data_IF_129889771533
#
_entry.id   IF_129889771533
#
_cell.length_a   1.000
_cell.length_b   1.000
_cell.length_c   1.000
_cell.angle_alpha   90.00
_cell.angle_beta   90.00
_cell.angle_gamma   90.00
#
_symmetry.space_group_name_H-M   'P 1'
#
loop_
_entity.id
_entity.type
_entity.pdbx_description
1 polymer ?
#
# COMPACT_ATOMS: atom_id res chain seq x y z
N UNK A 1 -28.21 -10.75 18.38
CA UNK A 1 -27.90 -11.55 20.09
C UNK A 1 -26.46 -11.62 19.50
N UNK A 2 -26.12 -12.47 18.35
CA UNK A 2 -24.46 -12.82 18.47
C UNK A 2 -23.97 -11.63 17.87
N UNK A 3 -24.05 -10.88 17.19
CA UNK A 3 -23.22 -9.75 16.92
C UNK A 3 -22.75 -8.78 17.84
N UNK A 4 -24.31 -8.26 19.00
CA UNK A 4 -24.04 -7.67 20.09
C UNK A 4 -22.96 -8.01 21.27
N UNK A 5 -22.92 -9.29 21.50
CA UNK A 5 -22.24 -10.50 22.20
C UNK A 5 -20.84 -10.37 21.57
N UNK A 6 -20.48 -10.45 20.39
CA UNK A 6 -19.18 -10.15 19.74
C UNK A 6 -18.22 -8.63 19.56
N UNK A 7 -19.32 -7.75 19.82
CA UNK A 7 -19.10 -6.56 19.63
C UNK A 7 -18.85 -6.12 21.47
N UNK A 8 -19.75 -6.43 22.32
CA UNK A 8 -18.99 -5.97 23.25
C UNK A 8 -17.86 -7.20 23.97
N UNK A 9 -17.47 -7.99 23.66
CA UNK A 9 -16.08 -9.14 23.81
C UNK A 9 -14.81 -8.18 23.22
N UNK A 10 -15.25 -7.22 22.11
CA UNK A 10 -14.07 -6.63 21.19
C UNK A 10 -13.52 -5.60 22.20
N UNK A 11 -14.55 -4.46 22.71
CA UNK A 11 -14.51 -3.09 23.63
C UNK A 11 -13.88 -3.45 24.56
N UNK A 12 -14.22 -4.86 25.44
CA UNK A 12 -14.04 -5.41 26.37
C UNK A 12 -12.56 -5.87 26.82
N UNK A 13 -12.10 -6.02 25.34
CA UNK A 13 -10.68 -5.98 24.96
C UNK A 13 -10.66 -7.64 24.70
N UNK A 14 -11.45 -8.64 25.22
CA UNK A 14 -11.35 -9.71 24.62
C UNK A 14 -11.34 -10.25 23.15
N UNK A 15 -10.15 -9.99 22.47
CA UNK A 15 -10.64 -10.17 21.16
C UNK A 15 -10.86 -11.58 20.66
N UNK A 16 -10.01 -12.74 20.94
CA UNK A 16 -10.40 -13.94 21.01
C UNK A 16 -11.84 -14.56 20.71
N UNK A 17 -12.33 -14.13 21.96
CA UNK A 17 -14.01 -14.44 22.07
C UNK A 17 -14.91 -13.45 20.99
N UNK A 18 -14.52 -12.41 20.97
CA UNK A 18 -15.07 -11.40 19.93
C UNK A 18 -15.23 -11.90 18.86
N UNK A 19 -13.97 -12.82 18.26
CA UNK A 19 -13.56 -13.30 17.02
C UNK A 19 -14.71 -14.38 16.53
N UNK A 20 -14.82 -15.58 17.79
CA UNK A 20 -15.60 -16.25 17.62
C UNK A 20 -16.88 -16.16 17.35
N UNK A 21 -17.68 -14.94 18.38
CA UNK A 21 -18.89 -14.49 18.13
C UNK A 21 -19.18 -13.44 16.73
N UNK A 22 -18.05 -13.01 16.01
CA UNK A 22 -18.17 -12.43 14.81
C UNK A 22 -17.89 -13.28 13.33
N UNK A 23 -17.50 -13.91 13.70
CA UNK A 23 -17.24 -15.12 12.53
C UNK A 23 -18.95 -15.74 12.46
N UNK A 24 -19.66 -16.34 13.66
CA UNK A 24 -20.59 -16.92 13.89
C UNK A 24 -21.98 -16.19 12.77
N UNK A 25 -21.18 -14.63 13.38
CA UNK A 25 -22.36 -13.50 12.94
C UNK A 25 -22.43 -13.66 11.45
N UNK A 26 -21.33 -13.75 11.11
CA UNK A 26 -21.20 -13.65 9.24
C UNK A 26 -21.51 -14.42 8.58
N UNK A 27 -20.99 -15.80 8.98
CA UNK A 27 -21.34 -16.95 8.61
C UNK A 27 -23.04 -17.36 8.25
N UNK A 28 -23.56 -16.46 9.43
CA UNK A 28 -25.70 -16.16 9.77
C UNK A 28 -25.82 -15.36 8.55
N UNK A 29 -25.00 -14.42 8.20
CA UNK A 29 -25.79 -13.43 7.78
C UNK A 29 -25.41 -14.10 6.11
N UNK A 30 -24.74 -14.82 5.69
CA UNK A 30 -23.97 -15.35 4.41
C UNK A 30 -25.04 -16.18 4.33
N UNK A 31 -25.65 -16.56 5.12
CA UNK A 31 -26.63 -17.97 5.00
C UNK A 31 -28.16 -17.26 4.68
N UNK A 32 -28.36 -15.98 4.96
CA UNK A 32 -29.19 -15.28 4.84
C UNK A 32 -28.85 -14.67 3.24
N UNK A 33 -28.15 -14.53 2.91
CA UNK A 33 -27.65 -13.61 1.82
C UNK A 33 -27.89 -11.93 2.00
N UNK A 34 -27.53 -12.10 3.28
CA UNK A 34 -27.37 -10.49 3.59
C UNK A 34 -25.78 -10.24 3.96
N UNK A 35 -25.03 -10.16 2.21
CA UNK A 35 -24.08 -9.87 2.71
C UNK A 35 -24.10 -8.14 2.21
N UNK A 36 -25.04 -7.22 1.81
CA UNK A 36 -25.24 -5.99 1.58
C UNK A 36 -25.81 -5.10 2.74
N UNK A 37 -25.22 -4.91 3.35
CA UNK A 37 -26.05 -4.02 4.84
C UNK A 37 -24.91 -3.65 5.93
N UNK A 38 -25.32 -2.67 6.47
CA UNK A 38 -24.36 -2.19 7.38
C UNK A 38 -24.07 -3.01 8.77
N UNK A 39 -25.00 -3.86 8.86
CA UNK A 39 -24.59 -5.41 10.30
C UNK A 39 -23.74 -6.20 9.09
N UNK A 40 -23.64 -6.43 7.85
CA UNK A 40 -22.55 -7.25 7.24
C UNK A 40 -21.05 -6.35 7.60
N UNK A 41 -21.31 -5.45 6.97
CA UNK A 41 -19.79 -4.70 7.12
C UNK A 41 -19.02 -4.20 8.36
N UNK A 42 -20.19 -3.87 9.37
CA UNK A 42 -19.75 -3.43 10.84
C UNK A 42 -19.33 -4.88 11.34
N UNK A 43 -19.69 -6.32 11.48
CA UNK A 43 -19.27 -7.26 11.70
C UNK A 43 -18.04 -7.88 11.04
N UNK A 44 -18.05 -7.30 9.87
CA UNK A 44 -17.02 -7.90 9.42
C UNK A 44 -15.51 -7.29 9.38
N UNK A 45 -15.77 -5.73 9.73
CA UNK A 45 -14.86 -4.49 10.47
C UNK A 45 -14.53 -4.71 11.42
N UNK A 46 -15.07 -5.66 12.58
CA UNK A 46 -14.69 -5.48 13.87
C UNK A 46 -14.02 -7.31 13.65
N UNK A 47 -14.50 -7.91 13.14
CA UNK A 47 -13.81 -9.16 12.94
C UNK A 47 -12.35 -9.21 12.46
N UNK A 48 -12.22 -8.43 11.21
CA UNK A 48 -10.40 -8.06 10.57
C UNK A 48 -10.05 -7.66 12.14
N UNK A 49 -10.64 -6.33 12.69
CA UNK A 49 -10.11 -6.07 13.74
C UNK A 49 -9.36 -6.54 15.14
N UNK A 50 -9.93 -7.80 14.59
CA UNK A 50 -9.73 -8.85 15.76
C UNK A 50 -8.13 -9.21 15.66
N UNK A 51 -7.97 -8.83 14.35
CA UNK A 51 -6.85 -9.65 14.03
C UNK A 51 -5.60 -8.62 13.75
N UNK A 52 -5.75 -7.49 14.19
CA UNK A 52 -4.96 -6.07 14.00
C UNK A 52 -3.73 -6.47 15.10
N UNK A 53 -3.96 -6.89 16.03
CA UNK A 53 -3.08 -7.00 16.95
C UNK A 53 -2.29 -8.70 17.35
N UNK A 54 -2.58 -9.72 16.25
CA UNK A 54 -2.25 -11.33 16.86
C UNK A 54 -0.98 -11.48 16.80
N UNK A 55 -0.26 -10.86 15.44
CA UNK A 55 1.13 -11.12 15.81
C UNK A 55 2.50 -10.31 15.75
N UNK A 56 2.09 -9.38 16.37
CA UNK A 56 2.50 -8.22 16.49
C UNK A 56 3.22 -7.59 17.26
N UNK A 57 3.83 -7.96 18.50
CA UNK A 57 4.88 -7.69 19.14
C UNK A 57 5.82 -7.32 18.68
N UNK A 58 6.90 -8.09 17.21
CA UNK A 58 7.59 -7.94 16.32
C UNK A 58 8.06 -6.66 15.04
N UNK A 59 8.56 -5.98 15.34
CA UNK A 59 8.57 -4.48 14.34
C UNK A 59 8.81 -5.25 13.17
N UNK A 60 8.32 -4.47 12.07
CA UNK A 60 8.67 -4.79 10.44
C UNK A 60 10.03 -4.28 10.47
N UNK A 61 10.89 -3.86 10.49
CA UNK A 61 12.20 -3.87 10.72
C UNK A 61 12.75 -4.54 11.22
N UNK A 62 12.30 -5.64 12.43
CA UNK A 62 13.00 -6.57 13.03
C UNK A 62 12.79 -7.65 12.03
N UNK A 63 11.46 -7.81 11.49
CA UNK A 63 11.22 -8.95 10.83
C UNK A 63 12.00 -8.83 9.25
N UNK A 64 12.56 -7.76 8.87
CA UNK A 64 13.32 -7.75 7.74
C UNK A 64 14.45 -8.34 7.76
N UNK A 65 15.03 -7.87 9.37
CA UNK A 65 16.57 -8.38 9.87
C UNK A 65 16.26 -9.41 9.92
N UNK A 66 14.93 -10.47 10.98
CA UNK A 66 15.19 -11.99 10.69
C UNK A 66 15.58 -12.41 9.28
N UNK A 67 14.48 -11.86 8.03
CA UNK A 67 14.49 -12.42 6.71
C UNK A 67 15.35 -12.02 6.12
N UNK A 68 16.25 -11.02 6.31
CA UNK A 68 17.48 -11.44 5.87
C UNK A 68 18.72 -12.16 6.27
N UNK A 69 18.78 -12.70 7.70
CA UNK A 69 19.25 -13.88 8.39
C UNK A 69 19.30 -14.74 7.90
N UNK A 70 17.92 -15.26 7.57
CA UNK A 70 17.72 -16.27 7.09
C UNK A 70 17.78 -16.77 5.88
N UNK A 71 17.96 -15.38 4.97
CA UNK A 71 18.08 -15.20 3.60
C UNK A 71 19.69 -15.84 3.64
N UNK A 72 20.56 -15.46 4.60
CA UNK A 72 22.25 -15.49 4.21
C UNK A 72 22.51 -16.89 4.90
N UNK A 73 21.47 -17.78 5.66
CA UNK A 73 21.72 -18.71 6.26
C UNK A 73 21.36 -19.81 4.93
N UNK A 74 20.39 -19.79 3.99
CA UNK A 74 20.05 -20.61 3.20
C UNK A 74 20.51 -19.82 1.20
N UNK A 75 21.08 -19.12 1.59
CA UNK A 75 21.77 -18.42 0.37
C UNK A 75 21.84 -20.00 -1.18
N UNK A 76 23.15 -20.46 -0.57
CA UNK A 76 23.73 -21.42 -1.05
C UNK A 76 22.66 -22.06 -1.45
N UNK A 77 21.35 -22.90 -0.32
CA UNK A 77 20.70 -23.58 -1.06
C UNK A 77 19.39 -22.93 -2.11
N UNK A 78 19.25 -22.15 -1.76
CA UNK A 78 18.19 -21.17 -3.03
C UNK A 78 19.04 -21.42 -4.09
N UNK A 79 20.35 -21.27 -4.54
CA UNK A 79 21.21 -21.10 -5.62
C UNK A 79 21.41 -22.63 -5.71
N UNK A 80 21.90 -23.47 -5.32
CA UNK A 80 21.25 -24.92 -5.10
C UNK A 80 20.10 -25.28 -6.20
N UNK A 81 19.34 -24.75 -5.87
CA UNK A 81 17.72 -25.56 -5.86
C UNK A 81 17.12 -24.71 -7.42
N UNK A 82 18.06 -23.52 -7.36
CA UNK A 82 17.79 -22.36 -8.55
C UNK A 82 18.22 -23.19 -9.80
N UNK A 83 19.23 -23.52 -9.49
CA UNK A 83 20.44 -23.70 -10.73
C UNK A 83 20.08 -25.06 -11.27
N UNK A 84 19.34 -26.37 -10.18
CA UNK A 84 18.66 -27.41 -10.44
C UNK A 84 17.35 -27.56 -10.96
N UNK A 85 16.80 -26.54 -11.01
CA UNK A 85 15.19 -25.96 -11.57
C UNK A 85 14.25 -26.71 -10.77
N UNK A 86 14.50 -26.87 -9.60
CA UNK A 86 13.94 -27.40 -8.21
C UNK A 86 12.52 -26.97 -8.17
N UNK A 87 11.46 -27.96 -8.39
CA UNK A 87 9.94 -27.34 -8.03
C UNK A 87 9.63 -26.83 -6.65
N UNK A 88 11.00 -27.42 -5.62
CA UNK A 88 10.56 -26.67 -4.53
C UNK A 88 10.76 -25.50 -4.05
N UNK A 89 11.87 -24.97 -4.93
CA UNK A 89 12.33 -23.74 -4.69
C UNK A 89 11.67 -22.57 -4.36
N UNK A 90 10.02 -22.11 -5.25
CA UNK A 90 9.25 -21.32 -4.55
C UNK A 90 8.24 -21.57 -3.39
N UNK A 91 8.57 -22.65 -2.99
CA UNK A 91 7.72 -23.24 -1.93
C UNK A 91 8.92 -22.80 -0.39
N UNK A 92 9.95 -23.53 -1.03
CA UNK A 92 10.90 -22.94 -0.44
C UNK A 92 11.52 -21.45 0.18
N UNK A 93 11.83 -20.75 -0.59
CA UNK A 93 11.57 -19.07 -0.37
C UNK A 93 10.46 -18.48 0.18
N UNK A 94 9.32 -18.45 -0.25
CA UNK A 94 8.10 -18.16 0.61
C UNK A 94 7.84 -18.91 2.04
N UNK A 95 8.33 -19.83 2.52
CA UNK A 95 8.53 -20.28 4.14
C UNK A 95 9.42 -19.25 4.80
N UNK A 96 10.74 -18.29 4.18
CA UNK A 96 11.27 -17.33 4.18
C UNK A 96 10.46 -15.90 4.54
N UNK A 97 9.78 -15.99 2.93
CA UNK A 97 9.30 -14.62 3.09
C UNK A 97 8.34 -14.56 3.99
N UNK A 98 7.56 -15.65 4.57
CA UNK A 98 6.35 -15.42 5.49
C UNK A 98 7.15 -14.87 7.19
N UNK A 99 8.31 -14.87 7.47
CA UNK A 99 8.68 -14.24 8.21
C UNK A 99 8.40 -12.88 8.48
N UNK A 100 8.10 -11.63 7.40
CA UNK A 100 7.72 -10.60 7.27
C UNK A 100 6.24 -11.03 6.74
N UNK A 101 5.75 -11.26 5.91
CA UNK A 101 4.58 -11.59 5.22
C UNK A 101 4.01 -12.80 4.63
N UNK A 102 2.95 -13.61 4.83
CA UNK A 102 2.37 -14.48 3.92
C UNK A 102 1.92 -13.72 2.62
N UNK A 103 1.64 -12.26 2.81
CA UNK A 103 0.99 -12.12 1.63
C UNK A 103 1.66 -11.27 0.77
N UNK A 104 2.80 -11.73 0.69
CA UNK A 104 4.06 -11.25 -0.22
C UNK A 104 4.41 -11.88 -1.65
N UNK A 105 4.32 -12.05 -2.56
CA UNK A 105 4.32 -12.76 -3.62
C UNK A 105 6.11 -12.49 -4.35
N UNK A 106 6.22 -13.58 -4.90
CA UNK A 106 7.80 -13.24 -5.72
C UNK A 106 7.90 -13.78 -6.86
N UNK A 107 8.76 -13.45 -7.93
CA UNK A 107 9.53 -14.37 -8.71
C UNK A 107 11.17 -14.88 -8.88
N UNK A 108 11.61 -15.99 -9.30
CA UNK A 108 13.16 -15.98 -9.05
C UNK A 108 13.50 -16.48 -10.41
N UNK A 109 14.40 -16.11 -11.00
CA UNK A 109 15.07 -16.28 -12.21
C UNK A 109 16.63 -16.86 -12.13
N UNK A 110 16.89 -17.93 -13.56
CA UNK A 110 18.09 -18.33 -13.17
C UNK A 110 19.58 -16.54 -13.32
N UNK A 111 18.70 -15.38 -13.64
CA UNK A 111 19.48 -14.24 -13.42
C UNK A 111 20.02 -13.96 -11.90
N UNK A 112 19.64 -14.69 -11.29
CA UNK A 112 19.43 -14.30 -9.76
C UNK A 112 18.69 -12.76 -9.77
N UNK A 113 17.55 -12.46 -10.10
CA UNK A 113 16.65 -11.95 -10.13
C UNK A 113 15.64 -12.36 -9.50
N UNK A 114 15.24 -11.76 -8.20
CA UNK A 114 14.51 -11.76 -7.38
C UNK A 114 13.33 -10.19 -7.28
N UNK A 115 12.08 -10.53 -8.11
CA UNK A 115 11.45 -9.59 -8.27
C UNK A 115 10.36 -10.00 -6.99
N UNK A 116 9.92 -9.04 -6.73
CA UNK A 116 8.66 -9.12 -5.51
C UNK A 116 7.50 -8.69 -6.69
N UNK A 117 6.32 -9.18 -6.09
CA UNK A 117 5.17 -8.71 -7.43
C UNK A 117 3.92 -8.14 -5.99
N UNK A 118 3.22 -7.06 -6.92
CA UNK A 118 2.20 -6.26 -5.95
C UNK A 118 0.44 -6.95 -6.32
N UNK A 119 0.74 -7.59 -6.99
CA UNK A 119 -0.67 -8.22 -7.38
C UNK A 119 -1.87 -7.76 -6.83
N UNK A 120 -1.70 -6.13 -7.23
CA UNK A 120 -3.20 -5.46 -6.43
C UNK A 120 -2.61 -5.14 -5.20
N UNK A 121 -2.21 -5.39 -4.39
CA UNK A 121 -1.81 -5.11 -3.12
C UNK A 121 -1.28 -3.77 -2.80
N UNK A 122 -2.02 -2.98 -3.75
CA UNK A 122 -1.19 -1.26 -3.30
C UNK A 122 -0.26 -0.96 -2.32
N UNK A 123 -0.48 -1.43 -1.04
CA UNK A 123 0.19 -1.09 0.32
C UNK A 123 1.40 -1.64 0.01
N UNK A 124 2.01 -2.84 -0.99
CA UNK A 124 3.44 -3.67 -0.60
C UNK A 124 4.19 -2.79 -1.49
N UNK A 125 3.63 -1.32 -2.21
CA UNK A 125 4.55 -0.46 -2.38
C UNK A 125 5.42 0.41 -2.01
N UNK A 126 4.73 0.27 -0.21
CA UNK A 126 5.30 1.26 1.00
C UNK A 126 6.06 0.68 1.58
N UNK A 127 6.14 -1.01 1.04
CA UNK A 127 7.16 -2.00 2.25
C UNK A 127 7.82 -2.74 1.66
N UNK A 128 7.64 -2.88 0.83
CA UNK A 128 9.23 -3.87 -0.28
C UNK A 128 10.18 -2.99 -0.64
N UNK A 129 10.25 -1.98 -0.80
CA UNK A 129 11.26 -0.89 -0.85
C UNK A 129 12.33 -0.86 0.62
N UNK A 130 11.42 -1.33 1.60
CA UNK A 130 12.21 -1.06 2.67
C UNK A 130 12.89 -2.30 3.08
N UNK A 131 12.27 -3.45 2.53
CA UNK A 131 13.26 -4.60 2.63
C UNK A 131 14.02 -4.71 1.71
N UNK A 132 14.19 -4.03 0.32
CA UNK A 132 15.43 -3.95 -0.46
C UNK A 132 16.20 -3.17 -0.13
N UNK A 133 15.98 -2.19 0.42
CA UNK A 133 16.73 -1.01 1.16
C UNK A 133 17.91 -1.47 2.36
N UNK A 134 17.58 -2.85 3.30
CA UNK A 134 18.07 -3.56 4.28
C UNK A 134 18.99 -4.70 3.92
N UNK A 135 18.89 -4.61 2.63
CA UNK A 135 19.81 -5.90 2.02
C UNK A 135 21.31 -5.68 2.17
N UNK A 136 21.77 -6.74 2.80
CA UNK A 136 23.58 -6.90 3.20
C UNK A 136 23.92 -6.71 1.73
N UNK A 137 24.95 -6.38 1.67
CA UNK A 137 26.20 -5.65 1.03
C UNK A 137 26.58 -6.72 0.13
N UNK A 138 26.80 -7.88 0.92
CA UNK A 138 27.38 -9.01 0.37
C UNK A 138 26.48 -9.66 -0.91
N UNK A 139 25.29 -9.29 -0.92
CA UNK A 139 24.27 -9.33 -1.77
C UNK A 139 23.98 -9.31 -3.42
N UNK A 140 24.97 -7.87 -3.25
CA UNK A 140 24.59 -6.75 -4.38
C UNK A 140 25.78 -7.17 -5.91
N UNK A 141 26.38 -8.49 -5.62
CA UNK A 141 27.30 -8.77 -6.46
C UNK A 141 26.83 -9.74 -7.18
N UNK A 142 25.90 -10.52 -6.77
CA UNK A 142 25.13 -12.27 -7.02
C UNK A 142 24.01 -11.57 -7.70
N UNK A 143 23.07 -10.75 -6.66
CA UNK A 143 21.65 -10.97 -6.23
C UNK A 143 21.18 -9.19 -6.90
N UNK A 144 20.16 -9.18 -7.62
CA UNK A 144 19.31 -8.39 -8.01
C UNK A 144 17.76 -8.23 -7.24
N UNK A 145 17.47 -7.46 -6.72
CA UNK A 145 15.99 -7.73 -6.13
C UNK A 145 15.49 -5.86 -6.55
N UNK A 146 14.25 -6.67 -7.05
CA UNK A 146 13.66 -5.79 -7.57
C UNK A 146 12.09 -5.61 -6.81
N UNK A 147 11.35 -4.13 -6.60
CA UNK A 147 10.15 -4.22 -5.81
C UNK A 147 9.52 -4.32 -6.58
N UNK A 148 8.90 -4.41 -7.54
CA UNK A 148 7.76 -4.66 -8.40
C UNK A 148 8.43 -5.34 -9.78
N UNK A 149 7.09 -6.10 -10.21
CA UNK A 149 7.59 -6.21 -11.68
C UNK A 149 7.97 -5.41 -12.49
N UNK A 150 9.45 -5.22 -13.35
CA UNK A 150 9.67 -4.10 -14.09
C UNK A 150 9.12 -4.12 -15.41
N UNK A 151 9.07 -3.13 -16.24
CA UNK A 151 9.13 -3.04 -17.54
C UNK A 151 9.81 -4.13 -18.25
N UNK A 152 8.90 -4.96 -19.61
CA UNK A 152 9.58 -5.07 -20.46
C UNK A 152 10.20 -4.64 -21.59
N UNK A 153 10.73 -3.08 -21.61
CA UNK A 153 10.90 -2.28 -22.30
C UNK A 153 10.52 -2.31 -23.71
N UNK A 154 9.13 -2.51 -24.32
CA UNK A 154 8.50 -3.00 -25.18
C UNK A 154 9.00 -4.52 -25.89
N UNK A 155 10.01 -5.29 -25.30
CA UNK A 155 10.15 -6.46 -25.65
C UNK A 155 8.80 -7.44 -26.00
N UNK A 156 8.90 -7.95 -27.00
CA UNK A 156 7.11 -9.25 -27.06
C UNK A 156 8.08 -10.37 -26.34
N UNK A 157 6.54 -10.40 -25.76
CA UNK A 157 6.53 -12.36 -24.80
C UNK A 157 4.83 -12.68 -24.93
N UNK A 158 5.02 -13.46 -24.72
CA UNK A 158 3.80 -14.61 -25.02
C UNK A 158 3.52 -15.17 -23.52
N UNK A 159 1.94 -15.33 -23.55
CA UNK A 159 1.67 -16.02 -22.09
C UNK A 159 0.33 -17.19 -22.81
N UNK A 160 0.71 -18.49 -21.95
CA UNK A 160 0.16 -19.77 -22.17
C UNK A 160 -1.25 -19.67 -21.41
N UNK A 161 -2.23 -19.93 -22.77
CA UNK A 161 -3.56 -19.29 -22.10
C UNK A 161 -4.28 -20.93 -22.95
N UNK A 162 -4.83 -21.83 -21.71
CA UNK A 162 -5.33 -22.87 -22.61
C UNK A 162 -5.10 -23.73 -23.13
N UNK A 163 -4.54 -24.07 -24.52
CA UNK A 163 -4.11 -24.51 -25.46
C UNK A 163 -3.55 -23.17 -26.53
N UNK A 164 -3.82 -22.46 -26.46
CA UNK A 164 -3.33 -21.23 -26.95
C UNK A 164 -2.07 -20.19 -26.45
N UNK A 165 -1.32 -19.41 -27.06
CA UNK A 165 -0.35 -18.74 -27.06
C UNK A 165 -0.96 -17.71 -27.54
N UNK A 166 -0.92 -16.37 -26.53
CA UNK A 166 -0.72 -14.88 -26.77
C UNK A 166 0.15 -14.27 -26.51
N UNK A 167 0.62 -13.46 -27.69
CA UNK A 167 1.99 -12.62 -27.95
C UNK A 167 1.33 -11.06 -27.16
N UNK A 168 2.20 -10.55 -26.57
CA UNK A 168 1.72 -9.28 -26.02
C UNK A 168 1.46 -7.96 -27.42
N UNK A 169 2.52 -8.78 -28.22
CA UNK A 169 2.54 -7.91 -29.65
C UNK A 169 0.75 -7.81 -30.21
N UNK A 170 -0.06 -8.83 -30.08
CA UNK A 170 -0.77 -9.08 -30.75
C UNK A 170 -2.51 -8.48 -30.18
N UNK A 171 -1.76 -8.39 -29.12
CA UNK A 171 -3.01 -7.08 -28.01
C UNK A 171 -3.10 -5.79 -28.62
N UNK A 172 -3.70 -5.54 -29.28
CA UNK A 172 -4.26 -3.89 -29.41
C UNK A 172 -4.64 -2.95 -28.04
N UNK A 173 -4.46 -1.60 -27.77
CA UNK A 173 -5.30 -1.05 -27.45
C UNK A 173 -5.68 0.32 -28.07
N UNK A 174 -6.48 1.09 -27.75
CA UNK A 174 -6.67 1.96 -27.75
C UNK A 174 -6.70 3.04 -26.65
N UNK A 175 -5.97 4.19 -26.50
CA UNK A 175 -5.12 5.00 -25.47
C UNK A 175 -6.12 6.52 -25.25
N UNK A 176 -6.95 7.04 -24.37
CA UNK A 176 -7.53 7.88 -23.99
C UNK A 176 -6.49 8.60 -22.87
N UNK A 177 -6.18 9.92 -23.20
CA UNK A 177 -5.23 10.57 -21.92
C UNK A 177 -5.68 12.13 -20.77
N UNK A 178 -6.19 11.42 -19.80
CA UNK A 178 -6.69 12.83 -18.97
C UNK A 178 -5.59 13.60 -18.72
N UNK A 179 -5.58 15.11 -19.30
CA UNK A 179 -4.50 15.94 -19.07
C UNK A 179 -4.40 16.62 -17.22
N UNK A 180 -5.37 16.72 -17.02
CA UNK A 180 -5.51 17.38 -15.69
C UNK A 180 -5.07 16.34 -14.53
N UNK A 181 -5.02 14.99 -15.02
CA UNK A 181 -5.04 13.58 -13.86
C UNK A 181 -3.71 13.00 -14.11
N UNK A 182 -2.65 13.14 -15.09
CA UNK A 182 -1.96 12.94 -15.67
C UNK A 182 -1.76 10.98 -15.65
N UNK A 183 -3.31 11.04 -16.25
CA UNK A 183 -4.21 9.51 -16.13
C UNK A 183 -4.23 8.91 -18.06
N UNK A 184 -3.95 7.48 -18.05
CA UNK A 184 -4.30 6.93 -19.26
C UNK A 184 -5.57 6.09 -18.98
N UNK A 185 -6.64 6.11 -20.15
CA UNK A 185 -7.88 5.23 -19.92
C UNK A 185 -7.43 4.41 -21.05
N UNK A 186 -7.75 2.92 -20.97
CA UNK A 186 -7.27 2.03 -22.32
C UNK A 186 -8.89 1.07 -22.32
N UNK A 187 -8.78 1.06 -23.69
CA UNK A 187 -9.85 -0.08 -24.38
C UNK A 187 -8.81 -1.33 -24.92
N UNK A 188 -8.83 -2.34 -24.97
CA UNK A 188 -7.94 -3.36 -25.20
C UNK A 188 -8.95 -4.13 -26.29
N UNK A 189 -8.52 -4.95 -27.16
CA UNK A 189 -8.76 -5.87 -28.02
C UNK A 189 -8.03 -7.02 -28.39
N UNK A 190 -7.98 -8.37 -28.60
CA UNK A 190 -7.64 -9.37 -29.14
C UNK A 190 -8.60 -10.15 -29.35
N UNK A 191 -8.82 -11.15 -30.98
CA UNK A 191 -9.46 -11.91 -31.25
C UNK A 191 -9.44 -13.08 -30.10
N UNK A 192 -8.75 -13.84 -29.62
CA UNK A 192 -8.72 -14.67 -28.41
C UNK A 192 -9.69 -14.53 -26.89
N UNK A 193 -8.40 -13.36 -26.62
CA UNK A 193 -9.26 -12.95 -25.64
C UNK A 193 -10.56 -12.22 -25.47
N UNK A 194 -11.52 -11.95 -26.62
CA UNK A 194 -12.79 -11.54 -26.41
C UNK A 194 -13.67 -12.73 -26.72
N UNK A 195 -13.55 -14.07 -27.22
CA UNK A 195 -13.97 -16.02 -27.17
C UNK A 195 -13.88 -15.87 -25.33
N UNK A 196 -13.11 -15.16 -24.41
CA UNK A 196 -13.60 -15.42 -23.22
C UNK A 196 -14.26 -14.67 -21.72
N UNK A 197 -14.56 -15.19 -21.33
CA UNK A 197 -14.94 -15.03 -20.00
C UNK A 197 -14.98 -13.37 -20.54
N UNK A 198 -16.00 -12.23 -19.50
CA UNK A 198 -15.23 -10.40 -19.32
C UNK A 198 -13.98 -10.80 -18.19
N UNK A 199 -14.65 -11.12 -17.36
CA UNK A 199 -13.40 -11.01 -16.08
C UNK A 199 -12.02 -12.22 -16.23
N UNK A 200 -12.15 -12.98 -17.06
CA UNK A 200 -11.19 -14.16 -17.39
C UNK A 200 -9.94 -13.05 -18.01
N UNK A 201 -10.58 -12.82 -19.39
CA UNK A 201 -9.74 -11.82 -20.20
C UNK A 201 -9.94 -10.26 -19.79
N UNK A 202 -10.11 -9.80 -18.45
CA UNK A 202 -9.60 -8.56 -17.96
C UNK A 202 -7.91 -9.10 -16.92
N UNK A 203 -8.83 -10.02 -16.45
CA UNK A 203 -7.46 -10.64 -15.93
C UNK A 203 -6.24 -10.97 -16.67
N UNK A 204 -6.36 -11.39 -17.46
CA UNK A 204 -5.20 -12.17 -18.95
C UNK A 204 -4.77 -10.46 -19.06
N UNK A 205 -5.59 -9.77 -19.86
CA UNK A 205 -4.90 -8.30 -19.41
C UNK A 205 -4.05 -7.75 -18.84
N UNK A 206 -4.62 -7.57 -17.81
CA UNK A 206 -4.06 -6.51 -16.75
C UNK A 206 -2.66 -7.13 -16.34
N UNK A 207 -2.78 -8.38 -16.16
CA UNK A 207 -1.33 -9.26 -16.28
C UNK A 207 0.06 -8.72 -17.50
N UNK A 208 -0.88 -8.88 -18.25
CA UNK A 208 0.04 -8.96 -19.73
C UNK A 208 0.66 -7.27 -19.84
N UNK A 209 -0.27 -6.40 -19.40
CA UNK A 209 0.04 -4.76 -19.37
C UNK A 209 0.59 -4.40 -17.92
N UNK A 210 0.62 -5.07 -17.17
CA UNK A 210 1.70 -4.72 -16.12
C UNK A 210 3.21 -5.60 -16.27
N UNK A 211 3.22 -6.80 -17.00
CA UNK A 211 4.35 -7.42 -17.30
C UNK A 211 5.00 -5.87 -18.38
N UNK A 212 4.11 -5.65 -19.55
CA UNK A 212 4.57 -4.99 -20.61
C UNK A 212 5.43 -3.39 -20.01
N UNK A 213 4.85 -2.82 -18.97
CA UNK A 213 5.33 -1.32 -18.77
C UNK A 213 5.40 -1.51 -17.34
N UNK A 214 5.20 -2.57 -16.13
CA UNK A 214 5.91 -3.06 -15.45
C UNK A 214 4.66 -2.02 -14.28
N UNK A 215 4.51 -2.66 -12.93
CA UNK A 215 3.64 -2.47 -12.10
C UNK A 215 3.47 -1.31 -11.30
N UNK A 216 4.95 -0.57 -11.34
CA UNK A 216 5.08 1.12 -11.00
C UNK A 216 3.98 1.88 -11.85
N UNK A 217 5.03 1.78 -13.07
CA UNK A 217 3.90 2.50 -14.29
C UNK A 217 2.87 2.34 -14.17
N UNK A 218 2.22 1.28 -14.31
CA UNK A 218 0.38 0.56 -14.33
C UNK A 218 -0.13 1.23 -13.24
N UNK A 219 0.28 1.51 -12.07
CA UNK A 219 -0.43 2.18 -10.94
C UNK A 219 -0.45 3.67 -10.93
N UNK A 220 0.94 3.95 -11.18
CA UNK A 220 0.92 5.62 -11.50
C UNK A 220 0.19 6.17 -12.61
N UNK A 221 -0.27 5.22 -13.87
CA UNK A 221 -0.67 6.09 -15.13
C UNK A 221 -1.82 5.63 -15.28
N UNK A 222 -2.12 3.94 -15.17
CA UNK A 222 -3.32 3.51 -15.63
C UNK A 222 -4.70 3.01 -14.79
N UNK A 223 -5.74 4.14 -15.18
CA UNK A 223 -6.41 4.44 -14.44
C UNK A 223 -7.68 3.58 -14.83
N UNK A 224 -8.01 3.35 -16.04
CA UNK A 224 -9.17 2.64 -16.45
C UNK A 224 -8.98 1.54 -17.34
N UNK A 225 -9.87 0.16 -17.53
CA UNK A 225 -9.20 -0.81 -18.15
C UNK A 225 -10.51 -0.93 -19.11
N UNK A 226 -10.98 -1.45 -20.23
CA UNK A 226 -12.21 -1.55 -20.84
C UNK A 226 -11.93 -2.89 -22.05
N UNK A 227 -12.51 -3.49 -21.99
CA UNK A 227 -12.55 -4.73 -22.81
C UNK A 227 -13.52 -4.12 -24.49
N UNK A 228 -12.98 -4.33 -25.75
CA UNK A 228 -13.98 -3.78 -26.70
C UNK A 228 -13.76 -5.37 -27.08
N UNK A 229 -15.39 -5.76 -28.01
CA UNK A 229 -16.07 -6.97 -28.42
C UNK A 229 -15.07 -6.98 -30.41
N UNK A 230 -14.78 -6.00 -30.71
CA UNK A 230 -14.10 -5.46 -31.45
C UNK A 230 -13.23 -4.74 -32.06
N UNK A 231 -12.52 -4.92 -33.31
CA UNK A 231 -11.15 -3.69 -33.52
C UNK A 231 -11.26 -2.62 -33.52
N UNK A 232 -11.19 -1.49 -33.08
CA UNK A 232 -11.58 -0.42 -32.99
C UNK A 232 -10.43 0.42 -34.06
N UNK A 233 -10.71 1.98 -34.82
CA UNK A 233 -10.35 2.50 -35.17
C UNK A 233 -8.67 3.18 -34.54
N UNK A 234 -7.31 3.60 -34.85
CA UNK A 234 -6.42 4.35 -34.34
C UNK A 234 -5.73 2.92 -33.20
N UNK A 235 -6.04 1.70 -32.67
CA UNK A 235 -5.76 1.25 -31.62
C UNK A 235 -4.44 0.60 -32.42
N UNK A 236 -3.37 0.33 -31.42
CA UNK A 236 -1.67 0.44 -31.43
C UNK A 236 -1.38 -0.89 -30.42
N UNK A 237 -0.11 -1.65 -30.76
CA UNK A 237 -0.19 -3.08 -29.89
C UNK A 237 0.31 -2.36 -28.57
N UNK A 238 -0.14 -3.70 -27.41
CA UNK A 238 0.32 -2.99 -26.45
C UNK A 238 1.82 -2.78 -26.06
N UNK A 239 2.74 -3.30 -26.85
CA UNK A 239 4.41 -3.60 -26.82
C UNK A 239 4.71 -1.94 -26.68
N UNK A 240 3.87 -1.44 -27.36
CA UNK A 240 4.24 0.37 -27.31
C UNK A 240 3.77 1.44 -26.34
N UNK A 241 2.92 0.75 -25.19
CA UNK A 241 2.30 1.45 -24.47
C UNK A 241 3.11 2.67 -23.71
N UNK A 242 4.49 1.89 -23.10
CA UNK A 242 5.38 2.60 -22.28
C UNK A 242 5.64 3.66 -23.04
N UNK A 243 6.48 3.74 -24.37
CA UNK A 243 6.72 4.28 -25.19
C UNK A 243 5.60 5.62 -25.68
N UNK A 244 4.29 5.40 -25.79
CA UNK A 244 3.18 6.21 -25.82
C UNK A 244 2.76 7.07 -24.25
N UNK A 245 3.39 6.75 -23.31
CA UNK A 245 3.17 7.13 -22.04
C UNK A 245 3.86 8.36 -21.97
N UNK A 246 5.52 7.91 -22.36
CA UNK A 246 6.81 8.44 -22.05
C UNK A 246 6.43 9.36 -23.44
N UNK A 247 6.06 9.77 -24.64
CA UNK A 247 6.12 10.74 -25.48
C UNK A 247 5.05 11.73 -24.95
N UNK A 248 3.58 11.46 -24.28
CA UNK A 248 2.72 11.94 -24.26
C UNK A 248 2.99 12.84 -22.85
N UNK A 249 4.03 11.87 -21.76
CA UNK A 249 4.06 12.95 -20.72
C UNK A 249 5.10 14.07 -21.12
N UNK A 250 6.02 13.74 -22.32
CA UNK A 250 7.19 15.04 -22.88
C UNK A 250 6.28 15.87 -23.49
N UNK A 251 5.20 15.48 -24.34
CA UNK A 251 4.55 16.50 -25.26
C UNK A 251 4.04 17.23 -24.35
N UNK A 252 3.23 17.16 -22.65
CA UNK A 252 2.45 17.65 -21.83
C UNK A 252 3.34 18.56 -20.86
N UNK A 253 5.01 18.77 -20.96
CA UNK A 253 6.16 19.05 -20.25
C UNK A 253 5.93 18.40 -18.89
N UNK A 254 5.15 16.91 -18.52
CA UNK A 254 5.04 16.14 -17.49
C UNK A 254 6.70 15.33 -17.15
N UNK A 255 6.72 15.27 -15.96
CA UNK A 255 7.72 14.50 -15.46
C UNK A 255 7.16 12.78 -15.21
N UNK A 256 7.81 12.12 -15.72
CA UNK A 256 7.68 10.64 -15.61
C UNK A 256 8.31 10.22 -14.02
N UNK A 257 7.26 9.66 -13.51
CA UNK A 257 6.93 8.99 -11.87
C UNK A 257 6.84 7.69 -12.47
N UNK A 258 8.39 6.46 -11.75
CA UNK A 258 8.01 5.13 -11.72
C UNK A 258 7.61 4.66 -11.00
N UNK A 259 8.21 5.29 -9.50
CA UNK A 259 7.44 5.01 -8.05
C UNK A 259 6.26 5.41 -7.90
N UNK A 260 5.12 4.48 -7.41
CA UNK A 260 3.77 5.28 -6.70
C UNK A 260 3.81 5.75 -5.62
N UNK A 261 4.91 5.59 -4.32
CA UNK A 261 5.06 6.64 -3.55
C UNK A 261 5.67 7.90 -4.05
N UNK A 262 6.34 8.31 -4.69
CA UNK A 262 6.56 9.30 -5.22
C UNK A 262 5.49 10.51 -5.75
N UNK A 263 4.29 9.61 -5.98
CA UNK A 263 3.14 10.63 -6.89
C UNK A 263 2.19 10.97 -5.57
N UNK A 264 2.23 12.17 -6.03
CA UNK A 264 0.72 12.83 -4.61
C UNK A 264 -0.33 13.52 -5.44
N UNK A 265 -1.42 13.30 -4.42
CA UNK A 265 -2.70 13.48 -4.75
C UNK A 265 -3.31 14.62 -3.94
N UNK A 266 -3.88 15.48 -4.38
CA UNK A 266 -4.78 16.22 -3.72
C UNK A 266 -6.24 16.03 -3.16
N UNK A 267 -6.63 16.31 -1.89
CA UNK A 267 -8.11 16.38 -1.88
C UNK A 267 -8.59 17.01 -1.07
N UNK A 268 -9.62 17.70 -1.09
CA UNK A 268 -10.58 18.60 -0.50
C UNK A 268 -11.70 17.89 0.25
N UNK A 269 -12.04 17.94 0.95
CA UNK A 269 -13.68 17.86 1.55
C UNK A 269 -14.48 18.76 2.22
N UNK A 270 -15.98 18.41 2.16
CA UNK A 270 -16.65 19.04 3.45
C UNK A 270 -16.78 18.99 4.63
N UNK A 271 -16.30 19.56 5.72
CA UNK A 271 -16.32 19.44 6.90
C UNK A 271 -17.43 18.96 7.34
N UNK A 272 -17.96 17.43 8.20
CA UNK A 272 -19.50 17.24 7.92
C UNK A 272 -19.25 16.84 9.71
N UNK A 273 -18.65 16.47 10.25
CA UNK A 273 -18.97 16.38 11.81
C UNK A 273 -17.21 16.65 12.38
N UNK A 274 -17.15 17.59 13.16
CA UNK A 274 -16.22 18.40 13.86
C UNK A 274 -15.17 17.62 15.17
N UNK A 275 -16.36 16.56 16.03
CA UNK A 275 -16.40 15.74 16.65
C UNK A 275 -15.14 14.80 16.63
N UNK A 276 -15.48 14.34 15.60
CA UNK A 276 -14.23 13.24 14.98
C UNK A 276 -13.34 13.51 14.48
N UNK A 277 -12.13 12.76 14.95
CA UNK A 277 -10.65 13.05 14.19
C UNK A 277 -10.68 13.00 12.63
N UNK A 278 -10.21 13.71 11.74
CA UNK A 278 -10.50 13.92 10.55
C UNK A 278 -11.69 14.14 9.74
N UNK A 279 -12.73 14.77 10.30
CA UNK A 279 -14.10 15.45 9.78
C UNK A 279 -13.90 16.16 9.79
N UNK A 280 -12.63 17.40 10.28
CA UNK A 280 -13.18 18.46 9.96
C UNK A 280 -11.52 18.72 9.05
N UNK A 281 -11.82 17.94 8.30
CA UNK A 281 -10.35 18.03 7.34
C UNK A 281 -11.32 18.92 5.99
N UNK A 282 -10.50 20.22 5.55
CA UNK A 282 -10.55 20.80 4.20
C UNK A 282 -9.99 20.90 3.48
N UNK A 283 -8.38 20.16 3.49
CA UNK A 283 -7.66 19.55 2.53
C UNK A 283 -6.47 18.82 2.56
N UNK A 284 -5.71 18.18 2.35
CA UNK A 284 -4.62 17.40 2.28
C UNK A 284 -4.00 17.23 0.97
N UNK A 285 -2.60 16.43 1.16
CA UNK A 285 -2.31 15.94 0.27
C UNK A 285 -2.01 14.38 0.83
N UNK A 286 -1.48 13.38 -0.19
CA UNK A 286 -0.97 12.39 0.10
C UNK A 286 -0.86 11.39 -0.93
N UNK A 287 0.48 10.52 -0.61
CA UNK A 287 1.21 9.91 -1.63
C UNK A 287 0.08 8.24 -1.90
N UNK A 288 -0.72 7.84 -0.84
CA UNK A 288 -1.51 6.86 -0.62
C UNK A 288 -2.96 7.10 -0.18
N UNK A 289 -3.11 7.37 -1.91
CA UNK A 289 -5.06 7.84 -1.55
C UNK A 289 -5.84 6.87 -1.30
N UNK A 290 -5.86 5.87 -1.53
CA UNK A 290 -6.87 4.27 -1.08
C UNK A 290 -6.76 4.61 0.53
N UNK A 291 -6.01 4.96 1.26
CA UNK A 291 -6.39 4.80 2.78
C UNK A 291 -6.81 6.39 3.57
N UNK A 292 -7.26 7.19 2.76
CA UNK A 292 -7.70 8.41 2.82
C UNK A 292 -9.71 7.73 2.44
N UNK A 293 -9.74 7.33 1.33
CA UNK A 293 -10.84 6.98 0.82
C UNK A 293 -11.38 5.74 1.87
N UNK A 294 -10.28 4.69 2.52
CA UNK A 294 -10.64 3.96 3.02
C UNK A 294 -10.79 4.17 4.44
N UNK A 295 -10.15 5.57 5.02
CA UNK A 295 -10.54 6.20 6.31
C UNK A 295 -12.27 6.18 6.28
N UNK A 296 -12.98 7.11 5.22
CA UNK A 296 -14.22 7.50 5.48
C UNK A 296 -14.89 6.36 4.96
N UNK A 297 -14.79 5.35 4.56
CA UNK A 297 -15.74 4.71 3.99
C UNK A 297 -15.53 3.33 4.79
N UNK A 298 -14.32 3.16 5.85
CA UNK A 298 -14.37 2.29 7.10
C UNK A 298 -13.68 1.11 6.62
N UNK A 299 -13.31 1.17 5.38
CA UNK A 299 -12.66 -0.02 5.07
C UNK A 299 -10.95 0.08 5.43
N UNK A 300 -10.64 -1.23 6.04
CA UNK A 300 -9.64 -1.43 6.87
C UNK A 300 -8.57 -2.25 6.34
N UNK A 301 -8.83 -3.52 5.26
CA UNK A 301 -7.99 -4.50 4.66
C UNK A 301 -6.62 -4.39 4.19
N UNK A 302 -6.65 -3.05 3.74
CA UNK A 302 -4.90 -2.44 3.71
C UNK A 302 -4.10 -2.17 5.21
N UNK A 303 -4.80 -1.72 5.96
CA UNK A 303 -4.41 -1.84 7.36
C UNK A 303 -4.17 -2.70 7.98
N UNK A 304 -5.08 -2.98 8.18
CA UNK A 304 -4.79 -4.95 8.45
C UNK A 304 -3.46 -5.52 8.31
N UNK A 305 -3.44 -5.65 6.94
CA UNK A 305 -2.62 -6.52 6.19
C UNK A 305 -0.96 -5.65 6.59
N UNK A 306 -0.88 -4.46 6.48
CA UNK A 306 0.03 -3.57 6.75
C UNK A 306 0.21 -3.56 8.46
N UNK A 307 -0.73 -3.84 9.38
CA UNK A 307 -0.35 -3.99 10.84
C UNK A 307 -0.04 -5.50 11.32
N UNK A 308 -0.47 -6.86 10.04
CA UNK A 308 -0.07 -7.66 10.52
C UNK A 308 1.32 -8.16 9.62
N UNK A 309 1.47 -7.29 9.01
CA UNK A 309 3.80 -7.03 8.32
C UNK A 309 4.40 -6.48 9.69
N UNK A 310 3.70 -6.02 11.16
CA UNK A 310 4.24 -5.17 12.18
C UNK A 310 4.65 -3.86 11.74
N UNK A 311 4.19 -3.35 10.65
CA UNK A 311 4.07 -1.77 10.33
C UNK A 311 2.73 -1.27 11.22
N UNK A 312 2.74 0.02 10.82
CA UNK A 312 1.65 0.78 11.30
C UNK A 312 1.35 2.21 10.45
N UNK A 313 -0.06 2.10 10.22
CA UNK A 313 -0.65 3.34 9.65
C UNK A 313 -0.92 4.32 10.97
N UNK A 314 -0.46 5.21 10.89
CA UNK A 314 -0.99 6.57 12.12
C UNK A 314 -1.16 7.62 11.47
N UNK A 315 -1.53 8.37 11.96
CA UNK A 315 -1.83 9.99 12.04
C UNK A 315 -1.44 10.56 13.02
N UNK A 316 -0.13 11.73 13.18
CA UNK A 316 -0.44 12.70 14.17
C UNK A 316 -1.34 14.13 13.95
N UNK A 317 -1.45 14.55 14.86
CA UNK A 317 -2.67 15.94 14.95
C UNK A 317 -1.84 16.73 16.07
N UNK A 318 -2.18 17.82 15.91
CA UNK A 318 -2.38 19.30 16.92
C UNK A 318 -3.43 20.10 16.22
N UNK A 319 -3.21 20.37 17.14
CA UNK A 319 -4.69 21.57 17.27
C UNK A 319 -4.08 22.98 16.97
N UNK A 320 -5.01 24.04 16.08
CA UNK A 320 -4.58 24.98 16.12
C UNK A 320 -5.64 26.30 16.16
N UNK A 321 -5.22 27.27 16.67
CA UNK A 321 -6.61 28.78 16.73
C UNK A 321 -7.07 28.98 15.57
N UNK A 322 -8.82 28.96 15.35
CA UNK A 322 -8.83 29.04 13.55
C UNK A 322 -8.98 30.74 13.62
N UNK A 323 -8.06 31.06 12.61
CA UNK A 323 -8.30 32.24 12.33
C UNK A 323 -8.44 32.41 11.23
N UNK A 324 -9.27 33.96 10.98
CA UNK A 324 -9.59 34.35 9.05
C UNK A 324 -8.41 34.44 8.51
N UNK A 325 -7.44 35.25 9.32
CA UNK A 325 -6.03 36.06 8.52
C UNK A 325 -5.42 34.78 7.57
N UNK A 326 -5.45 34.97 6.29
CA UNK A 326 -4.31 33.39 5.63
C UNK A 326 -3.40 33.92 5.88
N UNK A 327 -2.81 35.11 6.58
CA UNK A 327 -1.26 34.96 7.03
C UNK A 327 -0.79 34.16 7.88
N UNK A 328 -1.80 34.18 9.06
CA UNK A 328 -1.96 32.89 9.84
C UNK A 328 -1.78 32.22 9.59
N UNK A 329 -2.88 31.43 8.78
CA UNK A 329 -3.04 30.32 8.24
C UNK A 329 -2.34 29.49 7.03
N UNK A 330 -1.67 30.63 6.91
CA UNK A 330 0.27 29.61 5.48
C UNK A 330 0.96 29.80 6.64
N UNK A 331 1.53 30.61 8.02
CA UNK A 331 2.37 30.46 8.78
C UNK A 331 1.84 28.97 9.45
N UNK A 332 1.09 28.75 9.88
CA UNK A 332 0.20 27.11 10.25
C UNK A 332 0.72 26.33 9.25
N UNK A 333 0.60 25.93 8.11
CA UNK A 333 0.62 25.57 7.41
C UNK A 333 2.59 25.32 7.05
N UNK A 334 3.14 26.01 7.04
CA UNK A 334 4.21 26.20 7.30
C UNK A 334 5.35 25.43 7.78
N UNK A 335 4.77 26.15 9.61
CA UNK A 335 5.25 24.94 10.20
C UNK A 335 4.49 23.37 10.54
N UNK A 336 3.25 22.93 9.87
CA UNK A 336 3.47 21.60 9.55
C UNK A 336 4.45 21.18 8.36
N UNK A 337 4.69 21.54 7.60
CA UNK A 337 5.68 21.27 6.30
C UNK A 337 6.89 21.05 6.74
N UNK A 338 7.14 22.12 7.91
CA UNK A 338 8.66 21.86 9.02
C UNK A 338 8.49 21.19 9.49
N UNK A 339 7.64 20.41 10.25
CA UNK A 339 7.55 19.27 11.34
C UNK A 339 7.32 18.38 10.69
N UNK A 340 6.90 17.98 9.23
CA UNK A 340 6.88 16.69 8.41
C UNK A 340 8.44 16.23 8.09
N UNK A 341 9.27 17.31 7.58
CA UNK A 341 10.68 17.77 6.78
C UNK A 341 11.23 16.85 7.93
N UNK A 342 11.24 17.48 9.05
CA UNK A 342 12.37 17.34 10.62
C UNK A 342 11.41 15.98 10.77
N UNK A 343 10.34 15.48 10.94
CA UNK A 343 10.24 14.50 10.69
C UNK A 343 10.75 13.13 10.25
N UNK A 344 10.65 13.41 8.79
CA UNK A 344 11.24 12.66 7.60
C UNK A 344 12.94 12.67 8.21
N UNK A 345 13.44 13.24 8.27
CA UNK A 345 14.93 13.55 8.29
C UNK A 345 15.70 13.17 9.77
N UNK A 346 15.17 13.82 11.07
CA UNK A 346 15.36 13.11 12.24
C UNK A 346 14.35 11.75 13.00
N UNK A 347 13.01 11.73 12.50
CA UNK A 347 13.25 10.66 13.23
C UNK A 347 12.87 9.32 12.17
N UNK A 348 12.49 9.22 11.05
CA UNK A 348 12.12 8.35 10.62
C UNK A 348 13.41 7.46 9.59
N UNK A 349 14.14 8.84 9.25
CA UNK A 349 15.63 8.56 8.68
C UNK A 349 15.23 8.77 7.04
N UNK A 350 16.03 8.59 6.24
CA UNK A 350 16.29 8.26 4.69
C UNK A 350 15.81 7.09 4.30
N UNK A 351 14.65 7.58 3.30
CA UNK A 351 13.99 6.57 2.53
C UNK A 351 14.44 5.27 2.08
N UNK A 352 15.54 5.53 1.85
CA UNK A 352 16.97 4.72 0.57
C UNK A 352 17.64 4.12 1.56
N UNK A 353 16.92 4.42 3.58
CA UNK A 353 17.97 3.99 4.11
C UNK A 353 17.34 2.03 4.63
N UNK A 354 18.52 1.32 5.16
CA UNK A 354 18.34 -0.09 5.72
C UNK A 354 17.89 -0.04 7.17
N UNK A 355 18.16 1.38 8.03
CA UNK A 355 17.40 1.87 8.88
C UNK A 355 16.49 3.14 8.69
N UNK A 356 15.58 3.31 7.99
CA UNK A 356 14.46 3.83 7.94
C UNK A 356 13.69 3.41 8.86
N UNK A 357 12.74 3.85 9.69
CA UNK A 357 11.45 3.31 10.52
C UNK A 357 10.32 3.79 10.17
N UNK A 358 10.22 4.47 9.05
CA UNK A 358 9.02 5.16 8.37
C UNK A 358 9.12 5.78 7.34
N UNK A 359 7.46 5.90 6.64
CA UNK A 359 7.49 6.82 6.26
C UNK A 359 6.49 8.28 6.09
N UNK A 360 6.27 9.50 5.52
CA UNK A 360 5.28 10.05 5.79
C UNK A 360 4.69 9.99 4.45
N UNK A 361 3.28 9.76 4.78
CA UNK A 361 2.34 9.58 3.43
C UNK A 361 1.64 10.79 3.00
N UNK A 362 2.05 11.99 3.69
CA UNK A 362 1.19 13.66 3.40
C UNK A 362 0.94 13.94 4.56
N UNK A 363 -0.03 14.79 4.37
CA UNK A 363 -0.88 15.34 5.71
C UNK A 363 -1.83 16.22 5.25
N UNK A 364 -2.98 16.84 6.08
CA UNK A 364 -4.17 17.47 5.72
C UNK A 364 -4.27 19.20 6.89
N UNK A 365 -4.98 19.92 6.29
CA UNK A 365 -5.61 20.93 7.39
C UNK A 365 -6.63 20.68 7.55
N UNK A 366 -7.23 20.83 8.81
CA UNK A 366 -8.76 20.97 9.29
C UNK A 366 -9.26 21.95 9.28
N UNK A 367 -10.23 22.11 10.50
CA UNK A 367 -11.17 23.85 10.57
C UNK A 367 -9.86 23.64 11.87
N UNK A 368 -9.37 22.54 12.73
CA UNK A 368 -8.95 22.98 14.45
C UNK A 368 -7.93 22.68 14.29
N UNK A 369 -7.64 21.73 13.48
CA UNK A 369 -6.31 20.42 13.60
C UNK A 369 -5.45 20.37 12.53
N UNK A 370 -4.16 20.26 12.31
CA UNK A 370 -3.42 19.53 11.94
C UNK A 370 -3.27 17.97 11.70
N UNK A 371 -3.09 17.30 10.66
CA UNK A 371 -2.47 15.99 10.40
C UNK A 371 -1.59 15.82 9.63
N UNK A 372 -0.42 14.87 9.70
CA UNK A 372 0.34 13.76 9.34
C UNK A 372 0.40 12.77 9.17
N UNK A 373 -0.01 11.87 8.04
CA UNK A 373 -0.31 10.84 7.86
C UNK A 373 1.46 9.92 7.67
N UNK A 374 1.18 8.85 7.93
CA UNK A 374 2.79 8.19 8.00
C UNK A 374 2.34 6.48 8.32
N UNK A 375 3.40 5.93 7.60
CA UNK A 375 3.68 4.47 7.98
C UNK A 375 4.49 4.42 9.10
N UNK A 376 5.05 3.38 9.74
CA UNK A 376 5.83 3.30 10.91
C UNK A 376 5.49 2.25 11.15
N UNK A 377 7.77 1.59 10.70
CA UNK A 377 8.43 0.13 10.50
C UNK A 377 8.49 -0.08 12.16
N UNK A 378 8.72 0.80 13.21
CA UNK A 378 9.10 0.52 14.21
C UNK A 378 8.64 1.58 15.01
N UNK A 379 7.23 1.13 15.43
CA UNK A 379 6.34 2.21 16.94
C UNK A 379 7.15 2.35 17.76
N UNK A 380 7.88 1.53 18.19
CA UNK A 380 8.66 1.84 19.92
C UNK A 380 9.68 2.66 19.34
N UNK A 381 10.35 2.62 18.31
CA UNK A 381 11.86 3.78 18.06
C UNK A 381 11.19 5.17 17.71
N UNK A 382 10.06 4.87 16.89
CA UNK A 382 9.48 6.13 16.46
C UNK A 382 8.70 6.76 17.53
N UNK A 383 8.23 6.36 18.48
CA UNK A 383 7.43 7.37 19.59
C UNK A 383 9.05 7.53 20.33
N UNK A 384 9.58 6.98 20.46
CA UNK A 384 10.87 8.02 21.32
C UNK A 384 11.62 8.67 20.83
N UNK A 385 12.36 8.92 19.14
CA UNK A 385 12.23 9.59 19.08
C UNK A 385 11.14 11.18 18.40
N UNK A 386 10.24 10.79 18.21
CA UNK A 386 8.99 11.50 17.76
C UNK A 386 9.06 12.54 18.90
N UNK A 387 9.15 12.11 20.20
CA UNK A 387 8.63 12.65 21.78
C UNK A 387 9.48 13.67 22.01
N UNK A 388 10.91 13.15 21.18
CA UNK A 388 12.48 14.56 22.05
C UNK A 388 12.33 15.37 20.33
N UNK A 389 12.14 15.02 18.99
CA UNK A 389 11.60 16.51 18.20
C UNK A 389 10.65 17.20 18.54
N UNK A 390 9.12 16.26 18.82
CA UNK A 390 8.04 17.43 19.67
C UNK A 390 8.13 17.89 20.33
N UNK A 391 8.84 17.73 21.09
CA UNK A 391 8.85 18.63 22.23
C UNK A 391 9.77 20.06 21.85
N UNK A 392 10.23 20.39 21.34
CA UNK A 392 10.62 21.36 20.86
C UNK A 392 9.60 22.13 20.35
N UNK A 393 8.23 21.99 20.00
CA UNK A 393 7.01 22.82 19.81
C UNK A 393 6.13 23.07 20.96
N UNK A 394 5.77 24.21 20.65
CA UNK A 394 4.35 24.69 22.10
C UNK A 394 3.23 23.99 21.65
N UNK A 395 3.14 22.99 21.43
CA UNK A 395 1.74 22.49 20.84
C UNK A 395 1.39 21.09 21.54
N UNK A 396 0.42 20.80 21.59
CA UNK A 396 0.00 19.27 22.22
C UNK A 396 -0.07 18.20 21.18
N UNK A 397 0.68 17.14 20.88
CA UNK A 397 0.65 16.17 19.99
C UNK A 397 -0.11 14.72 20.40
N UNK A 398 -1.03 14.96 19.47
CA UNK A 398 -1.54 13.06 19.20
C UNK A 398 -1.44 11.92 18.11
N UNK A 399 -1.35 11.49 18.95
CA UNK A 399 -1.20 10.12 17.74
C UNK A 399 -2.49 9.14 18.05
N UNK A 400 -2.69 8.77 16.35
CA UNK A 400 -3.78 7.72 16.12
C UNK A 400 -3.83 6.31 15.19
N UNK A 401 -3.84 5.89 15.07
CA UNK A 401 -4.06 4.82 14.18
C UNK A 401 -4.68 5.36 12.98
N UNK A 402 -4.49 5.49 11.65
CA UNK A 402 -5.59 5.94 10.30
C UNK A 402 -6.04 5.01 10.37
N UNK A 403 -7.47 4.70 11.18
CA UNK A 403 -8.75 4.09 10.86
C UNK A 403 -9.79 4.71 11.66
N UNK A 404 -11.07 4.70 11.37
CA UNK A 404 -12.30 5.55 11.75
C UNK A 404 -12.33 5.12 13.45
N UNK A 405 -12.87 5.74 14.16
CA UNK A 405 -13.11 5.20 15.34
C UNK A 405 -11.72 4.54 15.84
N UNK A 406 -10.85 4.95 15.50
CA UNK A 406 -9.51 5.08 16.83
C UNK A 406 -9.27 5.53 17.47
N UNK A 407 -8.85 5.29 18.98
CA UNK A 407 -7.95 5.86 19.93
C UNK A 407 -7.32 6.98 19.45
N UNK A 408 -7.66 8.11 19.86
CA UNK A 408 -6.60 9.39 20.01
C UNK A 408 -6.08 9.36 21.34
N UNK A 409 -4.75 9.59 21.17
CA UNK A 409 -3.65 9.56 22.54
C UNK A 409 -2.65 10.68 22.30
N UNK A 410 -2.81 11.22 23.74
CA UNK A 410 -1.32 12.06 23.95
C UNK A 410 -0.50 11.52 23.53
N UNK A 411 0.89 11.42 22.85
CA UNK A 411 2.11 11.12 22.21
C UNK A 411 3.08 11.11 23.35
N UNK A 412 3.24 12.28 24.57
CA UNK A 412 3.87 12.36 25.49
C UNK A 412 3.56 11.56 26.70
N UNK A 413 2.52 10.90 26.94
CA UNK A 413 1.68 10.08 27.49
C UNK A 413 1.51 8.49 27.12
N UNK A 414 2.26 8.68 25.52
CA UNK A 414 1.98 7.11 25.04
C UNK A 414 3.21 6.32 25.58
N UNK A 415 2.47 5.40 26.37
CA UNK A 415 3.41 4.25 26.72
C UNK A 415 3.52 2.52 26.13
N UNK A 416 4.86 2.91 25.26
CA UNK A 416 4.78 1.66 25.07
C UNK A 416 5.56 -0.26 26.41
N UNK A 417 4.66 -0.74 26.26
CA UNK A 417 5.10 -1.36 27.53
C UNK A 417 6.22 -2.33 27.06
N UNK A 418 7.39 -1.91 28.09
CA UNK A 418 9.19 -2.64 27.61
C UNK A 418 8.74 -4.48 27.91
N UNK A 419 7.99 -4.37 27.97
CA UNK A 419 7.73 -6.22 28.20
C UNK A 419 7.15 -7.03 27.70
N UNK A 420 6.25 -6.56 26.71
CA UNK A 420 5.89 -7.41 25.77
C UNK A 420 6.90 -7.31 24.19
#
# INVERSE_FOLDING_TARGET
MVFRTGYAYYYNGNKETAKSYLKKTLELLEKQNIENNELFEDTDRLYKLCFEDEDNNIPFTERVDMFWKWFDENENEITRMLENQDDELINFVHNGIKIISDKISFNINKNYEFIFTIDGKNYLFYLIPRIIFAMPEKFYEKWTFMPCIPSSNGNDFSIQINNSSINISEILIKIEFDEENDKFDLIFYNDELSSLDTEEAYNIFLLMMENSIGEGLSKVYIRYVDISDRKLKNMIPLTELEKYINKTLIFYRKELVTEPIAQYFSYTFEPKDIELPRYDIITGTTSYYETINDYYNGVIDDIVAISQSGARTVFLTYGYEDNDDNEIKREILNERYEIQYRLEKEVLGEKESGECIGIVLGGAMGIYNIYIDLIIYNEKEFIKRAKVLLAEYDRNFYISKLRKYAEVRNIFEYYIDENN
#
